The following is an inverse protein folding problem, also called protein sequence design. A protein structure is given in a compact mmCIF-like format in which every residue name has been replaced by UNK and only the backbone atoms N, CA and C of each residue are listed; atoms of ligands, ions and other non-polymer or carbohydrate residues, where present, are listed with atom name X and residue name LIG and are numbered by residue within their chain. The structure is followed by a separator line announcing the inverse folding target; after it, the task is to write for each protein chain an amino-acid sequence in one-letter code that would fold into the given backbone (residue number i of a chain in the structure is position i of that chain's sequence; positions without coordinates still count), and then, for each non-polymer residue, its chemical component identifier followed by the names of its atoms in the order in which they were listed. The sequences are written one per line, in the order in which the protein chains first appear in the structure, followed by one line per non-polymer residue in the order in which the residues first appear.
data_IF_329297695887
#
_entry.id   IF_329297695887
#
_cell.length_a   1.000
_cell.length_b   1.000
_cell.length_c   1.000
_cell.angle_alpha   90.00
_cell.angle_beta   90.00
_cell.angle_gamma   90.00
#
_symmetry.space_group_name_H-M   'P 1'
#
loop_
_entity.id
_entity.type
_entity.pdbx_description
1 polymer ?
#
# COMPACT_ATOMS: atom_id res chain seq x y z
N UNK A 1 17.77 -29.55 46.33
CA UNK A 1 16.86 -28.90 45.42
C UNK A 1 17.11 -26.99 45.06
N UNK A 2 17.48 -27.21 44.06
CA UNK A 2 17.98 -25.81 43.41
C UNK A 2 17.31 -25.68 42.03
N UNK A 3 16.20 -25.15 42.05
CA UNK A 3 15.56 -24.11 40.77
C UNK A 3 16.04 -23.79 39.67
N UNK A 4 16.26 -24.04 38.47
CA UNK A 4 16.81 -22.77 37.83
C UNK A 4 15.72 -23.12 36.65
N UNK A 5 14.47 -21.92 36.46
CA UNK A 5 13.86 -21.26 35.52
C UNK A 5 14.50 -20.72 34.36
N UNK A 6 15.08 -21.11 33.52
CA UNK A 6 15.80 -20.46 32.08
C UNK A 6 14.52 -20.19 31.17
N UNK A 7 14.24 -18.75 31.72
CA UNK A 7 13.49 -17.85 31.06
C UNK A 7 13.99 -17.51 29.83
N UNK A 8 13.37 -18.13 28.35
CA UNK A 8 13.91 -18.07 27.42
C UNK A 8 13.19 -16.67 26.50
N UNK A 9 13.78 -15.40 26.76
CA UNK A 9 13.51 -14.27 26.18
C UNK A 9 13.42 -14.20 24.74
N UNK A 10 12.29 -14.98 23.74
CA UNK A 10 12.04 -14.83 22.46
C UNK A 10 12.09 -13.29 21.99
N UNK A 11 13.12 -12.96 21.17
CA UNK A 11 13.21 -11.67 20.97
C UNK A 11 11.91 -10.71 20.09
N UNK A 12 12.02 -9.51 20.69
CA UNK A 12 11.06 -8.40 20.38
C UNK A 12 11.99 -7.48 19.25
N UNK A 13 12.93 -7.74 18.27
CA UNK A 13 13.57 -7.14 17.69
C UNK A 13 13.17 -7.32 16.12
N UNK A 14 12.65 -8.46 15.97
CA UNK A 14 11.80 -8.81 14.35
C UNK A 14 11.28 -7.95 13.48
N UNK A 15 9.70 -7.65 14.97
CA UNK A 15 8.79 -7.07 14.80
C UNK A 15 9.14 -5.64 14.10
N UNK A 16 9.77 -4.56 14.57
CA UNK A 16 10.58 -3.32 14.09
C UNK A 16 11.18 -3.04 12.99
N UNK A 17 11.91 -4.18 12.56
CA UNK A 17 12.47 -3.81 10.94
C UNK A 17 11.80 -4.20 10.25
N UNK A 18 10.74 -4.96 10.24
CA UNK A 18 9.98 -4.74 8.79
C UNK A 18 8.66 -3.87 8.89
N UNK A 19 8.12 -3.40 10.00
CA UNK A 19 7.35 -2.28 9.77
C UNK A 19 8.21 -0.59 9.93
N UNK A 20 9.05 -0.82 9.56
CA UNK A 20 10.52 0.52 9.08
C UNK A 20 10.48 0.05 7.69
N UNK A 21 10.47 -0.91 6.96
CA UNK A 21 10.74 -1.38 6.04
C UNK A 21 9.51 -1.02 4.71
N UNK A 22 8.04 -1.29 5.05
CA UNK A 22 7.02 -1.72 4.87
C UNK A 22 6.53 0.30 4.90
N UNK A 23 6.93 1.26 5.55
CA UNK A 23 6.65 2.60 5.96
C UNK A 23 7.82 3.78 4.50
N UNK A 24 8.92 2.64 4.40
CA UNK A 24 9.63 3.32 3.94
C UNK A 24 9.53 3.61 2.28
N UNK A 25 8.77 1.96 2.03
CA UNK A 25 8.13 1.96 0.83
C UNK A 25 7.22 2.91 0.36
N UNK A 26 6.46 3.13 0.99
CA UNK A 26 4.87 3.79 0.94
C UNK A 26 5.39 5.06 0.82
N UNK A 27 6.20 5.64 1.56
CA UNK A 27 6.72 7.08 1.25
C UNK A 27 7.29 7.33 0.48
N UNK A 28 7.90 6.34 -0.18
CA UNK A 28 8.73 6.15 -1.69
C UNK A 28 7.70 6.49 -2.54
N UNK A 29 6.74 5.65 -2.59
CA UNK A 29 5.35 6.05 -3.45
C UNK A 29 4.63 7.22 -3.60
N UNK A 30 4.74 7.72 -1.95
CA UNK A 30 3.68 9.25 -2.17
C UNK A 30 4.75 10.00 -2.58
N UNK A 31 6.13 10.28 -2.87
CA UNK A 31 6.93 11.13 -3.45
C UNK A 31 7.11 11.20 -4.45
N UNK A 32 6.95 10.03 -5.30
CA UNK A 32 6.60 9.54 -6.67
C UNK A 32 5.80 10.24 -7.58
N UNK A 33 6.57 10.30 -8.78
CA UNK A 33 5.20 11.10 -9.95
C UNK A 33 5.06 9.27 -10.09
N UNK A 34 4.09 8.75 -10.41
CA UNK A 34 3.24 7.33 -10.59
C UNK A 34 3.04 7.41 -11.82
N UNK A 35 2.64 8.26 -12.60
CA UNK A 35 1.72 8.62 -13.79
C UNK A 35 2.67 9.45 -14.63
N UNK A 36 4.43 9.71 -14.33
CA UNK A 36 5.21 10.00 -15.57
C UNK A 36 5.10 9.71 -16.74
N UNK A 37 4.82 10.14 -18.13
CA UNK A 37 4.64 9.62 -19.40
C UNK A 37 5.30 8.84 -19.73
N UNK A 38 6.56 8.70 -18.84
CA UNK A 38 7.56 7.18 -19.80
C UNK A 38 6.70 6.16 -19.12
N UNK A 39 5.98 6.07 -17.58
CA UNK A 39 5.42 5.27 -17.23
C UNK A 39 3.88 4.31 -18.23
N UNK A 40 3.12 5.29 -18.51
CA UNK A 40 2.07 4.98 -19.73
C UNK A 40 2.76 3.51 -21.09
N UNK A 41 4.00 4.08 -21.31
CA UNK A 41 4.28 3.54 -22.35
C UNK A 41 4.77 1.89 -22.28
N UNK A 42 5.73 2.52 -20.41
CA UNK A 42 5.81 0.87 -20.11
C UNK A 42 4.20 -0.24 -19.74
N UNK A 43 3.96 -0.08 -19.38
CA UNK A 43 2.21 0.09 -19.50
C UNK A 43 1.43 -0.55 -21.05
N UNK A 44 2.22 -0.15 -22.02
CA UNK A 44 1.96 -0.22 -23.34
C UNK A 44 0.23 0.66 -23.47
N UNK A 45 0.23 1.73 -22.94
CA UNK A 45 -0.82 2.88 -22.58
C UNK A 45 -0.63 4.13 -23.25
N UNK A 46 -1.34 4.11 -24.21
CA UNK A 46 -1.45 5.93 -24.43
C UNK A 46 -1.77 6.81 -23.09
N UNK A 47 -1.01 7.55 -22.83
CA UNK A 47 -0.89 8.50 -21.57
C UNK A 47 -2.38 9.18 -21.97
N UNK A 48 -3.64 9.27 -20.73
CA UNK A 48 -4.59 9.95 -20.62
C UNK A 48 -4.68 11.10 -20.81
N UNK A 49 -5.23 12.04 -21.04
CA UNK A 49 -5.95 13.51 -21.04
C UNK A 49 -5.17 13.86 -19.36
N UNK A 50 -4.55 14.89 -19.26
CA UNK A 50 -3.68 15.78 -17.83
C UNK A 50 -4.66 15.81 -16.77
N UNK A 51 -6.41 16.12 -17.10
CA UNK A 51 -7.03 16.13 -16.26
C UNK A 51 -7.19 14.94 -15.49
N UNK A 52 -7.04 13.88 -16.25
CA UNK A 52 -7.27 12.56 -15.80
C UNK A 52 -5.88 11.80 -14.79
N UNK A 53 -5.14 12.38 -15.10
CA UNK A 53 -3.79 11.75 -14.67
C UNK A 53 -3.59 12.51 -13.26
N UNK A 54 -3.92 14.24 -13.75
CA UNK A 54 -3.87 14.62 -11.76
C UNK A 54 -4.52 14.19 -11.07
N UNK A 55 -6.40 13.40 -11.74
CA UNK A 55 -7.01 12.81 -11.11
C UNK A 55 -6.54 11.32 -10.53
N UNK A 56 -5.94 10.50 -11.02
CA UNK A 56 -5.17 9.39 -10.51
C UNK A 56 -4.24 9.63 -9.58
N UNK A 57 -3.15 10.76 -9.63
CA UNK A 57 -2.00 11.60 -8.84
C UNK A 57 -3.01 11.52 -7.31
N UNK A 58 -4.19 12.35 -7.64
CA UNK A 58 -4.82 12.64 -6.00
C UNK A 58 -5.46 11.30 -5.70
N UNK A 59 -5.81 10.64 -6.14
CA UNK A 59 -6.76 9.08 -5.91
C UNK A 59 -5.43 8.61 -4.98
N UNK A 60 -4.05 8.01 -5.78
CA UNK A 60 -3.44 7.69 -5.46
C UNK A 60 -2.36 7.80 -4.29
N UNK A 61 -2.09 9.18 -4.17
CA UNK A 61 -1.94 9.69 -2.79
C UNK A 61 -2.56 9.74 -2.10
N UNK A 62 -3.67 10.01 -1.91
CA UNK A 62 -4.69 10.04 -0.60
C UNK A 62 -4.91 8.01 -0.45
N UNK A 63 -5.29 7.39 -1.02
CA UNK A 63 -5.05 5.98 -0.90
C UNK A 63 -3.72 5.78 -0.08
N UNK A 64 -2.27 6.28 -0.15
CA UNK A 64 -1.24 5.74 0.16
C UNK A 64 -0.88 6.33 1.58
N UNK A 65 -1.09 7.58 1.60
CA UNK A 65 -1.44 8.25 3.39
C UNK A 65 -2.34 7.18 3.96
N UNK A 66 -3.41 6.70 3.74
CA UNK A 66 -4.25 6.19 4.51
C UNK A 66 -4.14 4.70 4.59
N UNK A 67 -3.42 4.45 4.01
CA UNK A 67 -2.44 2.66 3.85
C UNK A 67 -1.40 2.91 5.14
N UNK A 68 -0.57 3.76 5.00
CA UNK A 68 0.46 4.40 6.15
C UNK A 68 -0.03 4.31 6.98
N UNK A 69 -1.53 5.44 7.40
CA UNK A 69 -1.73 5.33 8.73
C UNK A 69 -2.17 4.07 9.14
N UNK A 70 -2.55 2.95 8.30
CA UNK A 70 -3.39 1.90 8.87
C UNK A 70 -1.84 1.04 9.36
N UNK A 71 -1.09 1.36 8.18
CA UNK A 71 -0.13 0.26 8.83
C UNK A 71 0.89 0.69 9.94
N UNK A 72 0.86 2.30 10.73
CA UNK A 72 1.24 2.95 11.29
C UNK A 72 0.72 2.87 12.65
N UNK A 73 -0.34 2.62 12.63
CA UNK A 73 -1.86 1.95 13.68
C UNK A 73 -1.15 1.04 14.91
N UNK A 74 -0.47 1.17 15.71
CA UNK A 74 -0.57 0.36 16.58
C UNK A 74 -1.32 -0.35 17.65
N UNK A 75 -2.66 0.22 17.02
CA UNK A 75 -3.99 -0.28 18.06
C UNK A 75 -4.68 -1.11 17.13
N UNK A 76 -4.27 -1.51 16.25
CA UNK A 76 -5.11 -2.34 14.97
C UNK A 76 -4.20 -3.51 15.03
N UNK A 77 -4.54 -4.60 15.43
CA UNK A 77 -4.36 -5.90 15.08
C UNK A 77 -4.40 -6.43 13.25
N UNK A 78 -3.39 -7.74 12.76
CA UNK A 78 -3.61 -8.19 12.07
C UNK A 78 -4.59 -7.99 10.70
N UNK A 79 -5.70 -8.55 11.10
CA UNK A 79 -7.08 -8.83 11.13
C UNK A 79 -8.32 -7.62 10.93
N UNK A 80 -7.52 -6.76 11.37
CA UNK A 80 -8.24 -5.12 11.29
C UNK A 80 -7.76 -4.17 10.28
N UNK A 81 -6.17 -4.35 10.43
CA UNK A 81 -5.70 -3.68 9.62
C UNK A 81 -6.29 -4.42 8.08
N UNK A 82 -6.16 -5.78 7.88
CA UNK A 82 -6.62 -6.41 6.39
C UNK A 82 -8.10 -5.69 6.11
N UNK A 83 -8.84 -5.79 7.16
CA UNK A 83 -10.86 -5.51 7.01
C UNK A 83 -10.60 -3.64 6.57
N UNK A 84 -9.89 -3.24 6.97
CA UNK A 84 -9.50 -1.54 6.53
C UNK A 84 -8.69 -1.19 5.27
N UNK A 85 -7.67 -2.21 4.82
CA UNK A 85 -6.99 -1.88 3.40
C UNK A 85 -8.39 -2.56 3.23
N UNK A 86 -8.73 -3.39 2.93
CA UNK A 86 -10.08 -4.05 2.06
C UNK A 86 -11.22 -3.11 1.62
N UNK A 87 -12.06 -2.13 2.86
CA UNK A 87 -12.75 -0.84 2.87
C UNK A 87 -11.98 0.19 1.93
N UNK A 88 -10.61 0.21 2.08
CA UNK A 88 -9.99 1.50 1.33
C UNK A 88 -9.63 0.94 0.04
N UNK A 89 -9.79 -0.28 -0.74
CA UNK A 89 -9.73 -0.56 -2.12
C UNK A 89 -10.92 -0.48 -2.43
N UNK A 90 -12.37 -0.87 -2.04
CA UNK A 90 -13.61 -1.04 -2.25
C UNK A 90 -14.11 0.67 -1.95
N UNK A 91 -13.30 1.70 -1.55
CA UNK A 91 -13.96 3.54 -1.69
C UNK A 91 -13.25 3.38 -2.83
N UNK A 92 -12.12 3.36 -3.42
CA UNK A 92 -11.90 3.48 -4.53
C UNK A 92 -12.86 4.03 -5.48
N UNK A 93 -12.63 5.37 -6.32
CA UNK A 93 -13.58 5.57 -7.54
C UNK A 93 -13.20 4.76 -8.71
N UNK A 94 -13.30 3.55 -8.41
CA UNK A 94 -13.24 3.19 -9.90
C UNK A 94 -14.04 3.37 -10.98
N UNK A 95 -15.51 3.27 -10.81
CA UNK A 95 -16.59 3.80 -12.00
C UNK A 95 -16.14 5.01 -12.29
N UNK A 96 -15.25 5.63 -12.24
CA UNK A 96 -14.52 7.10 -12.43
C UNK A 96 -13.28 6.89 -13.93
N UNK A 97 -12.90 5.87 -13.70
CA UNK A 97 -11.85 5.72 -14.87
C UNK A 97 -12.31 4.25 -15.32
N UNK A 98 -11.75 4.16 -16.93
CA UNK A 98 -11.66 3.16 -17.86
C UNK A 98 -10.92 2.36 -17.38
N UNK A 99 -10.84 1.19 -18.67
CA UNK A 99 -9.94 -0.26 -18.21
C UNK A 99 -8.27 0.56 -18.01
N UNK A 100 -7.95 0.94 -18.88
CA UNK A 100 -6.89 1.28 -19.31
C UNK A 100 -6.36 1.78 -17.63
N UNK A 101 -6.97 3.16 -17.02
CA UNK A 101 -6.92 4.18 -15.84
C UNK A 101 -7.08 2.90 -14.41
N UNK A 102 -8.04 2.04 -14.55
CA UNK A 102 -8.13 1.40 -13.37
C UNK A 102 -7.07 0.25 -13.26
N UNK A 103 -6.68 -0.06 -14.13
CA UNK A 103 -5.22 -1.31 -14.32
C UNK A 103 -4.21 -0.66 -14.32
N UNK A 104 -3.51 0.63 -14.80
CA UNK A 104 -2.41 1.37 -13.96
C UNK A 104 -2.75 2.08 -12.21
N UNK A 105 -3.78 2.05 -12.37
CA UNK A 105 -4.11 2.52 -10.67
C UNK A 105 -3.65 1.44 -9.75
N UNK A 106 -4.35 -0.25 -10.04
CA UNK A 106 -4.38 -1.13 -9.74
C UNK A 106 -2.54 -1.80 -9.43
N UNK A 107 -1.78 -1.38 -10.23
CA UNK A 107 -0.59 -1.90 -10.62
C UNK A 107 0.74 -0.54 -9.60
N UNK A 108 0.04 0.94 -9.35
CA UNK A 108 0.56 1.36 -8.76
C UNK A 108 0.38 1.10 -7.14
N UNK A 109 -1.13 1.12 -7.30
CA UNK A 109 -1.09 0.82 -5.30
C UNK A 109 -0.84 -0.67 -4.57
N UNK A 110 -1.02 -1.57 -5.65
CA UNK A 110 -0.43 -2.81 -5.68
C UNK A 110 1.55 -3.21 -4.52
N UNK A 111 2.27 -2.58 -5.33
CA UNK A 111 3.45 -2.44 -3.69
C UNK A 111 3.01 -1.90 -2.56
N UNK A 112 2.06 -1.20 -2.18
CA UNK A 112 1.74 -0.36 -0.91
C UNK A 112 1.09 -1.31 -0.17
N UNK A 113 0.05 -2.12 -0.66
CA UNK A 113 -0.53 -3.43 0.23
C UNK A 113 0.47 -4.59 0.01
N UNK A 114 1.28 -4.82 -1.08
CA UNK A 114 2.27 -5.78 -0.44
C UNK A 114 3.39 -5.59 0.58
N UNK A 115 3.56 -3.97 0.27
CA UNK A 115 4.18 -3.73 1.77
C UNK A 115 3.77 -3.96 3.07
N UNK A 116 2.81 -4.12 3.26
CA UNK A 116 1.85 -4.72 4.60
C UNK A 116 2.08 -5.95 4.66
N UNK A 117 2.54 -6.72 3.52
CA UNK A 117 2.07 -8.33 3.87
C UNK A 117 1.40 -8.83 3.21
N UNK A 118 0.55 -8.02 2.41
CA UNK A 118 -1.24 -8.47 1.68
C UNK A 118 -0.42 -8.81 0.29
N UNK A 119 -1.21 -9.97 -0.62
CA UNK A 119 -1.49 -9.99 -1.59
C UNK A 119 -2.47 -9.35 -2.42
N UNK A 120 -2.16 -8.32 -3.04
CA UNK A 120 -2.51 -6.97 -4.08
C UNK A 120 -3.97 -7.97 -4.47
N UNK A 121 -3.40 -8.75 -5.47
CA UNK A 121 -4.37 -9.44 -6.22
C UNK A 121 -5.80 -10.29 -5.81
N UNK A 122 -5.83 -10.36 -3.98
CA UNK A 122 -7.12 -10.73 -3.72
C UNK A 122 -7.77 -9.94 -2.88
N UNK A 123 -7.30 -8.51 -3.03
CA UNK A 123 -8.45 -7.67 -2.43
C UNK A 123 -8.56 -6.83 -3.41
N UNK A 124 -7.84 -6.04 -4.56
CA UNK A 124 -8.11 -5.27 -5.87
C UNK A 124 -9.16 -6.05 -6.78
#
# INVERSE_FOLDING_TARGET
MKNLLIYISISLLSFSCFAQGSSLKIDDLIQKDNYALPLWELHGLVPSPEHVIKRLERVTVNFLENIKKINENSELDAPSKLEKVQSLVDELPWDSFDTEEKEFLADVIAPAIEAMGYNPWSII
#
